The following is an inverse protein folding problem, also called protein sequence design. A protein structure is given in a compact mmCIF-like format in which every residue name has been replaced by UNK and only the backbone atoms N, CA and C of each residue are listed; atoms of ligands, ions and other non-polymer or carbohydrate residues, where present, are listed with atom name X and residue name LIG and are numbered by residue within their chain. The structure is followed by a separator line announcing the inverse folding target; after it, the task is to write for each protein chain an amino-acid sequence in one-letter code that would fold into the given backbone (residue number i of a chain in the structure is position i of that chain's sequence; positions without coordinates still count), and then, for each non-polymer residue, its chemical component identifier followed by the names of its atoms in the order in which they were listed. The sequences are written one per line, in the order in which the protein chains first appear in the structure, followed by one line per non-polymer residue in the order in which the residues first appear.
data_IF_672256147274
#
_entry.id   IF_672256147274
#
_cell.length_a   1.000
_cell.length_b   1.000
_cell.length_c   1.000
_cell.angle_alpha   90.00
_cell.angle_beta   90.00
_cell.angle_gamma   90.00
#
_symmetry.space_group_name_H-M   'P 1'
#
loop_
_entity.id
_entity.type
_entity.pdbx_description
1 polymer ?
#
# COMPACT_ATOMS: atom_id res chain seq x y z
N UNK A 1 35.96 -81.33 44.81
CA UNK A 1 36.44 -79.85 45.01
C UNK A 1 35.70 -78.80 43.60
N UNK A 2 34.86 -78.39 43.48
CA UNK A 2 34.17 -77.28 42.74
C UNK A 2 35.17 -76.24 42.24
N UNK A 3 35.66 -75.99 40.98
CA UNK A 3 36.02 -74.14 41.10
C UNK A 3 35.12 -73.60 40.50
N UNK A 4 34.62 -72.70 41.21
CA UNK A 4 34.11 -71.67 40.92
C UNK A 4 34.46 -70.29 39.46
N UNK A 5 33.98 -70.71 38.12
CA UNK A 5 34.88 -69.39 37.51
C UNK A 5 33.16 -68.19 37.14
N UNK A 6 34.43 -67.32 37.94
CA UNK A 6 33.64 -66.27 37.68
C UNK A 6 33.83 -65.09 36.61
N UNK A 7 32.57 -65.10 35.42
CA UNK A 7 32.98 -64.09 34.22
C UNK A 7 32.44 -62.67 35.08
N UNK A 8 33.66 -61.57 34.57
CA UNK A 8 33.37 -60.49 35.02
C UNK A 8 32.70 -59.91 33.33
N UNK A 9 31.52 -59.35 33.69
CA UNK A 9 30.83 -58.91 32.52
C UNK A 9 31.30 -57.76 32.45
N UNK A 10 31.91 -56.63 31.52
CA UNK A 10 31.73 -55.35 31.46
C UNK A 10 31.02 -54.64 30.53
N UNK A 11 29.95 -54.19 31.10
CA UNK A 11 29.17 -53.14 30.26
C UNK A 11 29.62 -52.00 29.73
N UNK A 12 30.26 -51.45 28.45
CA UNK A 12 30.47 -50.94 27.84
C UNK A 12 29.83 -49.49 27.44
N UNK A 13 29.36 -48.42 28.36
CA UNK A 13 28.50 -47.25 28.27
C UNK A 13 28.89 -46.72 26.49
N UNK A 14 28.15 -46.74 25.54
CA UNK A 14 28.15 -45.94 24.51
C UNK A 14 28.09 -44.73 24.66
N UNK A 15 28.48 -43.51 24.58
CA UNK A 15 27.70 -41.95 24.69
C UNK A 15 27.08 -41.66 23.25
N UNK A 16 26.04 -41.14 22.73
CA UNK A 16 25.88 -40.67 21.52
C UNK A 16 26.08 -39.80 21.36
N UNK A 17 26.88 -39.50 20.43
CA UNK A 17 27.32 -38.20 20.14
C UNK A 17 26.61 -37.53 19.05
N UNK A 18 26.54 -36.66 19.57
CA UNK A 18 24.66 -35.49 19.26
C UNK A 18 25.54 -34.40 18.25
N UNK A 19 25.99 -34.86 17.10
CA UNK A 19 26.15 -34.04 16.02
C UNK A 19 25.27 -32.45 16.18
N UNK A 20 26.10 -31.85 16.55
CA UNK A 20 24.88 -30.16 15.99
C UNK A 20 25.16 -30.26 14.46
N UNK A 21 24.14 -30.44 13.68
CA UNK A 21 24.31 -29.92 12.46
C UNK A 21 24.17 -28.06 12.30
N UNK A 22 24.91 -27.58 12.15
CA UNK A 22 24.94 -26.10 12.28
C UNK A 22 24.22 -25.87 11.12
N UNK A 23 22.75 -25.45 10.81
CA UNK A 23 22.15 -24.70 9.85
C UNK A 23 22.41 -23.61 9.69
N UNK A 24 23.39 -23.55 8.43
CA UNK A 24 23.86 -22.60 8.13
C UNK A 24 22.87 -21.51 7.38
N UNK A 25 22.12 -20.60 8.11
CA UNK A 25 21.40 -19.78 7.77
C UNK A 25 22.04 -19.23 6.45
N UNK A 26 21.33 -19.15 5.23
CA UNK A 26 21.13 -18.71 3.69
C UNK A 26 20.82 -17.17 4.25
N UNK A 27 21.86 -16.25 4.55
CA UNK A 27 21.50 -14.84 4.45
C UNK A 27 20.80 -14.36 3.01
N UNK A 28 19.49 -14.36 3.74
CA UNK A 28 19.29 -13.55 2.11
C UNK A 28 19.68 -12.39 1.77
N UNK A 29 20.26 -12.18 0.48
CA UNK A 29 20.91 -11.21 0.11
C UNK A 29 19.86 -10.28 -0.11
N UNK A 30 19.72 -9.01 1.17
CA UNK A 30 18.87 -7.90 1.02
C UNK A 30 19.49 -6.83 0.10
N UNK A 31 18.69 -7.22 -1.49
CA UNK A 31 19.34 -5.26 -1.87
C UNK A 31 19.40 -4.24 -0.60
N UNK A 32 20.49 -3.57 -0.89
CA UNK A 32 20.35 -2.23 -0.10
C UNK A 32 19.57 -1.39 -0.52
N UNK A 33 19.27 -1.37 -1.66
CA UNK A 33 17.97 -0.33 -2.35
C UNK A 33 17.17 -0.85 -3.49
N UNK A 34 15.79 -1.10 -2.68
CA UNK A 34 15.07 -1.11 -3.98
C UNK A 34 13.65 -0.49 -4.90
N UNK A 35 14.13 0.19 -5.40
CA UNK A 35 13.20 1.35 -6.20
C UNK A 35 11.77 0.60 -6.46
N UNK A 36 11.04 1.18 -6.05
CA UNK A 36 9.30 0.45 -7.35
C UNK A 36 8.66 2.15 -7.82
N UNK A 37 8.28 2.01 -8.77
CA UNK A 37 7.87 3.40 -9.38
C UNK A 37 6.21 2.92 -9.07
N UNK A 38 5.84 3.42 -8.23
CA UNK A 38 4.00 2.83 -7.82
C UNK A 38 3.00 3.29 -9.35
N UNK A 39 3.27 4.55 -9.52
CA UNK A 39 2.98 5.06 -10.96
C UNK A 39 2.92 6.06 -11.55
N UNK A 40 3.11 6.15 -12.73
CA UNK A 40 3.50 7.43 -13.97
C UNK A 40 2.08 7.83 -14.64
N UNK A 41 1.60 8.72 -14.48
CA UNK A 41 0.18 9.40 -15.67
C UNK A 41 0.44 10.81 -15.81
N UNK A 42 -0.04 10.79 -17.23
CA UNK A 42 0.04 12.04 -18.19
C UNK A 42 -1.38 12.52 -18.06
N UNK A 43 -2.60 11.50 -17.27
CA UNK A 43 -3.67 11.95 -17.23
C UNK A 43 -4.48 11.44 -16.18
N UNK A 44 -5.48 11.41 -15.78
CA UNK A 44 -6.12 10.42 -14.84
C UNK A 44 -7.26 9.66 -15.09
N UNK A 45 -7.35 8.82 -14.24
CA UNK A 45 -8.42 7.52 -14.28
C UNK A 45 -9.54 7.63 -15.32
N UNK A 46 -10.38 9.09 -15.13
CA UNK A 46 -11.62 8.91 -16.23
C UNK A 46 -11.02 9.60 -17.39
N UNK A 47 -9.50 9.72 -17.73
CA UNK A 47 -9.14 9.47 -19.10
C UNK A 47 -8.31 11.18 -19.40
N UNK A 48 -8.78 11.90 -17.94
CA UNK A 48 -9.02 13.80 -18.33
C UNK A 48 -7.41 13.93 -18.45
N UNK A 49 -6.82 14.75 -19.56
CA UNK A 49 -5.53 14.89 -19.28
C UNK A 49 -4.79 16.29 -18.19
N UNK A 50 -3.96 16.44 -17.60
CA UNK A 50 -3.26 16.79 -17.29
C UNK A 50 -2.72 18.32 -17.26
N UNK A 51 -3.15 19.43 -16.60
CA UNK A 51 -1.97 20.67 -16.80
C UNK A 51 -2.02 21.14 -15.49
N UNK A 52 -0.68 21.76 -15.42
CA UNK A 52 -0.31 22.11 -14.21
C UNK A 52 -1.00 23.44 -13.91
N UNK A 53 -1.55 24.04 -12.68
CA UNK A 53 -1.47 24.97 -12.79
C UNK A 53 -1.04 26.41 -12.86
N UNK A 54 -1.13 27.48 -13.07
CA UNK A 54 -0.25 28.78 -13.14
C UNK A 54 0.23 29.64 -12.38
N UNK A 55 0.92 29.72 -11.45
CA UNK A 55 1.13 30.42 -10.19
C UNK A 55 2.43 30.40 -8.87
N UNK A 56 2.81 30.11 -7.57
CA UNK A 56 3.00 29.79 -6.81
C UNK A 56 3.08 28.49 -6.63
N UNK A 57 4.11 27.90 -6.66
CA UNK A 57 3.48 26.42 -6.65
C UNK A 57 3.74 25.96 -5.21
N UNK A 58 2.06 24.77 -5.35
CA UNK A 58 2.79 24.20 -3.91
C UNK A 58 2.41 22.76 -3.97
N UNK A 59 3.03 22.16 -3.09
CA UNK A 59 2.85 20.70 -3.04
C UNK A 59 2.55 20.20 -1.76
N UNK A 60 1.24 19.08 -1.98
CA UNK A 60 0.37 18.80 -0.64
C UNK A 60 0.23 17.52 -0.62
N UNK A 61 0.44 16.89 0.55
CA UNK A 61 0.58 15.68 1.07
C UNK A 61 -0.72 15.44 1.88
N UNK A 62 -1.71 14.65 1.94
CA UNK A 62 -2.78 14.42 2.41
C UNK A 62 -2.88 12.87 2.68
N UNK A 63 -3.18 12.62 4.36
CA UNK A 63 -3.40 11.20 4.61
C UNK A 63 -5.15 11.56 4.90
N UNK A 64 -6.01 10.50 4.38
CA UNK A 64 -7.07 10.57 4.26
C UNK A 64 -7.45 9.33 4.56
N UNK A 65 -8.73 8.73 6.04
CA UNK A 65 -9.00 7.84 6.27
C UNK A 65 -10.77 7.90 6.36
N UNK A 66 -11.43 7.55 5.25
CA UNK A 66 -12.84 7.12 5.10
C UNK A 66 -13.02 6.03 5.90
N UNK A 67 -13.91 6.02 6.70
CA UNK A 67 -15.11 4.72 8.00
C UNK A 67 -15.31 4.38 6.21
N UNK A 68 -15.95 3.46 6.57
CA UNK A 68 -16.64 2.03 5.71
C UNK A 68 -17.91 2.33 5.72
N UNK A 69 -18.41 2.76 4.03
CA UNK A 69 -19.59 3.48 3.79
C UNK A 69 -19.73 4.87 3.64
N UNK A 70 -18.84 5.43 3.93
CA UNK A 70 -18.28 7.01 3.11
C UNK A 70 -18.28 7.27 2.10
N UNK A 71 -19.36 8.07 2.03
CA UNK A 71 -19.16 8.49 0.16
C UNK A 71 -18.75 10.01 0.66
N UNK A 72 -18.03 10.61 -0.23
CA UNK A 72 -17.44 11.92 -0.36
C UNK A 72 -19.02 12.43 -1.18
N UNK A 73 -19.04 13.98 -0.65
CA UNK A 73 -19.78 14.64 -1.80
C UNK A 73 -19.59 14.89 -3.27
N UNK A 74 -20.15 15.27 -4.09
CA UNK A 74 -19.89 16.00 -5.47
C UNK A 74 -18.67 16.54 -5.22
N UNK A 75 -17.58 16.78 -6.05
CA UNK A 75 -16.26 17.64 -6.06
C UNK A 75 -15.41 17.56 -7.40
N UNK A 76 -15.01 18.62 -7.04
CA UNK A 76 -13.43 18.35 -8.16
C UNK A 76 -12.20 18.74 -7.49
N UNK A 77 -11.25 18.42 -8.31
CA UNK A 77 -9.96 19.27 -7.88
C UNK A 77 -9.07 20.12 -9.02
N UNK A 78 -8.63 21.65 -8.62
CA UNK A 78 -8.25 22.23 -9.47
C UNK A 78 -6.67 21.70 -10.16
N UNK A 79 -6.05 20.63 -9.37
CA UNK A 79 -4.84 20.34 -9.84
C UNK A 79 -4.79 19.01 -9.63
N UNK A 80 -3.33 18.66 -11.01
CA UNK A 80 -3.53 17.10 -11.09
C UNK A 80 -2.89 16.45 -9.65
N UNK A 81 -2.86 15.11 -8.96
CA UNK A 81 -3.21 14.92 -8.30
C UNK A 81 -2.91 12.87 -8.34
N UNK A 82 -1.73 12.43 -7.36
CA UNK A 82 -2.04 10.66 -7.18
C UNK A 82 -2.19 10.38 -6.18
N UNK A 83 -2.95 9.40 -6.04
CA UNK A 83 -3.53 8.60 -4.42
C UNK A 83 -2.79 7.53 -4.78
N UNK A 84 -2.48 6.95 -3.36
CA UNK A 84 -1.96 5.51 -2.84
C UNK A 84 -2.81 5.19 -2.01
N UNK A 85 -3.36 3.86 -2.65
CA UNK A 85 -4.37 3.02 -1.04
C UNK A 85 -3.12 2.31 -0.39
N UNK A 86 -3.30 3.17 1.09
CA UNK A 86 -2.48 1.52 1.82
C UNK A 86 -3.56 0.62 2.69
N UNK A 87 -4.90 0.63 2.84
CA UNK A 87 -5.95 0.00 3.45
C UNK A 87 -7.09 0.05 2.91
N UNK A 88 -7.65 -0.90 3.16
CA UNK A 88 -9.24 -0.85 2.73
C UNK A 88 -9.25 -0.31 1.56
N UNK A 89 -10.81 -0.07 0.72
CA UNK A 89 -10.93 -0.29 -0.72
C UNK A 89 -11.54 0.67 -1.16
N UNK A 90 -11.64 1.65 -1.79
CA UNK A 90 -12.34 2.72 -2.85
C UNK A 90 -13.00 2.39 -4.32
N UNK A 91 -14.35 2.74 -4.27
CA UNK A 91 -15.04 3.09 -5.35
C UNK A 91 -15.18 4.39 -5.37
N UNK A 92 -14.78 4.76 -6.75
CA UNK A 92 -14.63 6.37 -7.38
C UNK A 92 -15.50 6.44 -8.63
N UNK A 93 -16.06 7.41 -9.03
CA UNK A 93 -17.11 7.18 -10.19
C UNK A 93 -17.51 8.93 -10.50
N UNK A 94 -17.55 9.41 -11.89
CA UNK A 94 -18.02 10.33 -12.28
C UNK A 94 -19.16 10.87 -12.77
N UNK A 95 -19.69 11.74 -12.94
CA UNK A 95 -21.29 12.11 -13.61
C UNK A 95 -21.46 11.24 -14.92
N UNK A 96 -20.43 11.40 -15.03
CA UNK A 96 -20.58 10.01 -16.96
C UNK A 96 -20.49 9.15 -16.91
N UNK A 97 -20.71 8.35 -15.69
CA UNK A 97 -20.71 6.98 -15.68
C UNK A 97 -18.83 6.45 -15.49
N UNK A 98 -17.85 7.16 -16.21
CA UNK A 98 -16.60 6.56 -15.40
C UNK A 98 -16.98 6.07 -14.02
N UNK A 99 -15.87 5.16 -14.20
CA UNK A 99 -15.63 4.55 -12.62
C UNK A 99 -14.47 3.25 -12.11
N UNK A 100 -14.02 4.31 -10.85
CA UNK A 100 -12.37 3.45 -10.63
C UNK A 100 -12.82 2.63 -9.64
N UNK A 101 -12.11 1.39 -9.23
CA UNK A 101 -12.01 1.18 -7.97
C UNK A 101 -10.43 0.44 -7.90
N UNK A 102 -10.37 0.97 -6.77
CA UNK A 102 -8.39 0.70 -6.11
C UNK A 102 -8.75 0.05 -4.90
N UNK A 103 -7.52 -0.73 -4.20
CA UNK A 103 -7.30 -1.36 -3.06
C UNK A 103 -6.29 -1.49 -2.59
N UNK A 104 -5.49 -1.80 -1.25
CA UNK A 104 -4.07 -1.71 -0.91
C UNK A 104 -2.95 -1.78 -1.65
N UNK A 105 -2.03 -0.86 -2.00
CA UNK A 105 -1.31 -1.21 -2.86
C UNK A 105 -1.41 -0.74 -4.61
N UNK A 106 -2.14 -0.06 -4.41
CA UNK A 106 -3.20 0.57 -5.44
C UNK A 106 -2.88 2.26 -5.81
N UNK A 107 -2.20 2.74 -6.86
CA UNK A 107 -2.25 3.91 -7.15
C UNK A 107 -2.83 4.34 -8.29
N UNK A 108 -3.57 5.77 -8.09
CA UNK A 108 -4.48 5.83 -9.11
C UNK A 108 -4.31 7.37 -9.70
N UNK A 109 -4.16 8.72 -10.34
CA UNK A 109 -4.20 9.77 -11.23
C UNK A 109 -5.46 10.48 -10.44
N UNK A 110 -5.86 11.28 -9.59
CA UNK A 110 -7.15 11.95 -9.49
C UNK A 110 -7.11 12.77 -10.62
N UNK A 111 -9.02 12.56 -10.83
CA UNK A 111 -9.63 13.30 -11.90
C UNK A 111 -8.92 15.08 -11.29
N UNK A 112 -8.65 16.04 -12.52
CA UNK A 112 -8.76 17.76 -12.70
C UNK A 112 -9.99 18.34 -13.28
N UNK A 113 -10.05 19.21 -12.50
CA UNK A 113 -11.15 19.39 -12.92
C UNK A 113 -12.79 19.12 -13.74
N UNK A 114 -12.66 17.45 -13.31
CA UNK A 114 -14.06 16.67 -13.23
C UNK A 114 -14.47 16.79 -12.23
N UNK A 115 -16.04 16.34 -12.38
CA UNK A 115 -16.61 16.52 -10.83
C UNK A 115 -16.97 14.77 -10.92
N UNK A 116 -16.62 14.19 -9.91
CA UNK A 116 -16.27 12.77 -9.09
C UNK A 116 -16.60 12.84 -7.62
N UNK A 117 -17.01 11.36 -7.78
CA UNK A 117 -16.71 11.27 -5.60
C UNK A 117 -15.83 9.84 -5.64
N UNK A 118 -15.57 9.98 -4.28
CA UNK A 118 -15.20 8.52 -4.04
C UNK A 118 -15.77 7.81 -3.10
N UNK A 119 -15.95 6.87 -2.68
CA UNK A 119 -16.83 6.10 -1.44
C UNK A 119 -15.58 4.56 -1.18
N UNK A 120 -15.22 4.51 0.88
CA UNK A 120 -15.02 3.40 1.02
C UNK A 120 -16.15 2.83 0.98
N UNK A 121 -15.88 1.40 0.15
CA UNK A 121 -16.40 -0.06 0.42
C UNK A 121 -15.84 -0.89 1.02
N UNK A 122 -16.28 -1.99 1.26
CA UNK A 122 -16.29 -3.01 2.43
C UNK A 122 -16.17 -2.80 3.68
N UNK A 123 -15.64 -3.55 4.52
CA UNK A 123 -16.21 -3.57 5.86
C UNK A 123 -14.76 -2.89 7.10
N UNK A 124 -13.69 -2.77 6.07
CA UNK A 124 -12.73 -1.98 6.58
C UNK A 124 -12.57 -0.40 5.94
N UNK A 125 -11.73 0.78 7.17
CA UNK A 125 -11.68 1.53 6.64
C UNK A 125 -10.79 2.16 5.99
N UNK A 126 -10.57 3.14 4.74
CA UNK A 126 -9.86 2.96 3.73
C UNK A 126 -8.85 4.44 4.31
N UNK A 127 -7.57 3.92 4.36
CA UNK A 127 -6.55 4.59 4.56
C UNK A 127 -5.98 5.12 2.68
N UNK A 128 -5.73 6.00 2.90
CA UNK A 128 -5.10 6.59 1.53
C UNK A 128 -4.58 8.01 1.27
N UNK A 129 -3.16 7.73 1.23
CA UNK A 129 -2.63 9.67 0.76
C UNK A 129 -2.73 9.62 -0.75
N UNK A 130 -2.75 11.58 -0.58
CA UNK A 130 -2.97 11.97 -1.52
C UNK A 130 -1.87 13.18 -1.88
N UNK A 131 -0.96 12.69 -3.06
CA UNK A 131 0.01 14.12 -3.20
C UNK A 131 -1.02 14.71 -4.13
N UNK A 132 -0.72 15.85 -4.30
CA UNK A 132 -1.12 17.28 -5.03
C UNK A 132 -0.57 18.24 -5.71
N UNK A 133 0.15 18.86 -6.77
CA UNK A 133 0.67 19.50 -7.38
C UNK A 133 -0.08 21.02 -7.86
N UNK A 134 -0.29 21.76 -6.51
CA UNK A 134 -1.05 22.82 -6.87
C UNK A 134 -0.33 24.39 -7.04
N UNK A 135 -1.31 25.26 -6.78
CA UNK A 135 -0.91 26.53 -6.60
C UNK A 135 -1.00 27.15 -5.27
N UNK A 136 -0.25 28.11 -4.62
CA UNK A 136 -0.47 28.49 -2.88
C UNK A 136 -1.87 29.14 -2.97
N UNK A 137 -2.80 28.93 -1.60
CA UNK A 137 -3.92 29.76 -2.08
C UNK A 137 -4.68 29.16 -2.00
N UNK A 138 -5.33 27.76 -3.51
CA UNK A 138 -5.38 27.44 -4.03
C UNK A 138 -6.39 26.43 -3.35
N UNK A 139 -7.83 25.96 -3.49
CA UNK A 139 -8.05 24.29 -2.46
C UNK A 139 -7.88 23.72 -3.36
N UNK A 140 -7.80 22.41 -2.77
CA UNK A 140 -7.43 21.25 -2.82
C UNK A 140 -8.53 20.40 -3.62
N UNK A 141 -9.94 20.93 -2.40
CA UNK A 141 -11.24 20.39 -2.78
C UNK A 141 -12.23 21.25 -3.34
N UNK A 142 -12.79 21.20 -4.23
CA UNK A 142 -13.99 22.12 -4.56
C UNK A 142 -15.22 21.82 -4.74
N UNK A 143 -15.95 22.04 -3.59
CA UNK A 143 -17.24 21.03 -3.63
C UNK A 143 -18.13 21.60 -4.77
N UNK A 144 -18.75 20.50 -5.52
CA UNK A 144 -19.67 20.51 -6.90
C UNK A 144 -21.05 21.30 -5.90
N UNK A 145 -21.77 22.15 -6.33
CA UNK A 145 -23.04 22.73 -6.22
C UNK A 145 -24.19 22.36 -7.19
N UNK A 146 -25.18 21.44 -7.40
CA UNK A 146 -25.94 21.35 -8.54
C UNK A 146 -26.98 22.61 -8.49
#
# INVERSE_FOLDING_TARGET
MRRLLIFALTAGIALPLVACSSKKETSANIEPVVVETLITATESWNGDSYVYPKGTTQMTLQRITAQPGFKTPLHFHSQPGIAYVVKGSLSCGTLNGKALKAGPGESFATPQESVHYCESVGNEAALVFVASAGVKGQKLTVPYKQ
#
